data_IF_240716466859
#
_entry.id   IF_240716466859
#
_cell.length_a   1.000
_cell.length_b   1.000
_cell.length_c   1.000
_cell.angle_alpha   90.00
_cell.angle_beta   90.00
_cell.angle_gamma   90.00
#
_symmetry.space_group_name_H-M   'P 1'
#
loop_
_entity.id
_entity.type
_entity.pdbx_description
1 polymer ?
#
# COMPACT_ATOMS: atom_id res chain seq x y z
N UNK A 1 13.78 -18.43 -7.01
CA UNK A 1 13.22 -17.51 -6.14
C UNK A 1 12.06 -17.14 -6.78
N UNK A 2 11.25 -16.87 -5.73
CA UNK A 2 10.03 -16.55 -6.21
C UNK A 2 9.96 -14.41 -6.44
N UNK A 3 9.05 -14.74 -7.56
CA UNK A 3 9.30 -13.21 -8.32
C UNK A 3 8.55 -12.57 -7.02
N UNK A 4 9.06 -11.18 -6.68
CA UNK A 4 8.43 -10.34 -5.47
C UNK A 4 7.05 -9.48 -6.46
N UNK A 5 7.39 -9.30 -7.68
CA UNK A 5 5.87 -8.63 -8.68
C UNK A 5 5.44 -9.68 -8.51
N UNK A 6 5.28 -11.34 -9.22
CA UNK A 6 3.90 -11.85 -9.00
C UNK A 6 3.54 -12.11 -7.54
N UNK A 7 4.74 -11.97 -6.71
CA UNK A 7 4.04 -12.19 -5.17
C UNK A 7 3.17 -10.79 -4.87
N UNK A 8 3.45 -9.58 -5.13
CA UNK A 8 3.07 -8.36 -4.57
C UNK A 8 1.68 -8.31 -5.47
N UNK A 9 1.39 -8.44 -6.81
CA UNK A 9 0.40 -8.82 -7.51
C UNK A 9 -0.81 -9.75 -6.70
N UNK A 10 -0.02 -10.61 -6.47
CA UNK A 10 -0.92 -11.62 -6.11
C UNK A 10 -1.81 -11.32 -4.43
N UNK A 11 -0.97 -10.48 -4.14
CA UNK A 11 -0.91 -10.02 -2.79
C UNK A 11 -2.48 -9.06 -3.18
N UNK A 12 -2.26 -8.19 -3.88
CA UNK A 12 -3.36 -7.02 -4.55
C UNK A 12 -4.76 -7.33 -4.85
N UNK A 13 -4.32 -8.58 -5.66
CA UNK A 13 -5.57 -9.46 -6.18
C UNK A 13 -6.50 -10.01 -4.91
N UNK A 14 -5.88 -10.52 -3.80
CA UNK A 14 -6.47 -10.87 -2.22
C UNK A 14 -7.58 -9.81 -1.68
N UNK A 15 -6.53 -8.50 -1.82
CA UNK A 15 -7.48 -7.40 -1.15
C UNK A 15 -9.06 -7.21 -2.05
N UNK A 16 -8.47 -7.23 -3.31
CA UNK A 16 -9.95 -7.18 -4.40
C UNK A 16 -10.94 -8.08 -3.90
N UNK A 17 -10.43 -9.29 -3.78
CA UNK A 17 -11.23 -10.21 -3.15
C UNK A 17 -11.96 -10.49 -1.72
N UNK A 18 -11.34 -9.79 -1.17
CA UNK A 18 -12.03 -9.06 0.58
C UNK A 18 -12.91 -8.25 0.15
N UNK A 19 -12.60 -7.03 -0.38
CA UNK A 19 -13.15 -6.50 -0.81
C UNK A 19 -14.78 -6.38 -0.77
N UNK A 20 -15.04 -7.81 -2.13
CA UNK A 20 -16.14 -8.20 -2.93
C UNK A 20 -16.93 -9.05 -2.18
N UNK A 21 -16.29 -9.37 -1.00
CA UNK A 21 -16.79 -10.20 0.21
C UNK A 21 -17.56 -9.26 0.67
N UNK A 22 -17.65 -8.25 0.97
CA UNK A 22 -18.07 -7.05 2.62
C UNK A 22 -19.17 -6.47 1.92
N UNK A 23 -19.55 -5.33 0.48
CA UNK A 23 -20.43 -5.03 0.42
C UNK A 23 -20.44 -4.53 -1.23
N UNK A 24 -19.79 -5.05 -2.25
CA UNK A 24 -20.08 -4.61 -3.36
C UNK A 24 -19.29 -3.49 -3.85
N UNK A 25 -18.17 -2.73 -2.85
CA UNK A 25 -17.65 -1.90 -3.29
C UNK A 25 -16.47 -2.39 -4.36
N UNK A 26 -15.89 -2.00 -5.19
CA UNK A 26 -14.73 -2.75 -5.95
C UNK A 26 -13.31 -1.68 -5.60
N UNK A 27 -12.50 -2.36 -5.03
CA UNK A 27 -10.94 -2.17 -5.34
C UNK A 27 -10.91 -2.54 -6.43
N UNK A 28 -10.53 -1.16 -7.69
CA UNK A 28 -10.58 -1.15 -9.45
C UNK A 28 -9.08 -0.48 -9.27
N UNK A 29 -7.96 -0.74 -8.62
CA UNK A 29 -7.30 0.24 -8.43
C UNK A 29 -6.45 1.88 -8.86
N UNK A 30 -7.63 1.79 -8.86
CA UNK A 30 -7.73 3.64 -8.96
C UNK A 30 -7.13 4.24 -7.41
N UNK A 31 -6.51 5.62 -7.71
CA UNK A 31 -6.37 6.29 -6.77
C UNK A 31 -7.48 6.78 -5.54
N UNK A 32 -8.86 6.60 -6.14
CA UNK A 32 -9.82 6.98 -5.50
C UNK A 32 -10.16 5.62 -4.87
N UNK A 33 -10.28 4.67 -5.00
CA UNK A 33 -10.24 3.18 -4.44
C UNK A 33 -9.41 3.21 -3.07
N UNK A 34 -8.30 3.99 -2.79
CA UNK A 34 -7.88 4.27 -1.32
C UNK A 34 -9.03 4.45 -0.60
N UNK A 35 -9.97 5.26 -0.22
CA UNK A 35 -10.80 5.52 0.55
C UNK A 35 -11.93 4.22 1.22
N UNK A 36 -11.89 3.18 0.13
CA UNK A 36 -12.17 2.09 0.22
C UNK A 36 -11.33 1.26 1.01
N UNK A 37 -10.25 0.94 1.04
CA UNK A 37 -8.82 0.54 1.80
C UNK A 37 -9.09 1.49 2.79
N UNK A 38 -9.40 2.42 3.14
CA UNK A 38 -9.33 3.36 4.77
C UNK A 38 -10.22 2.74 5.12
N UNK A 39 -11.77 2.73 4.87
CA UNK A 39 -12.84 2.82 5.44
C UNK A 39 -12.92 0.87 5.93
N UNK A 40 -12.71 0.06 4.86
CA UNK A 40 -11.93 -1.44 5.44
C UNK A 40 -11.53 -1.38 6.69
N UNK A 41 -10.01 -0.78 6.83
CA UNK A 41 -9.09 -1.00 7.72
C UNK A 41 -9.88 -0.49 9.27
N UNK A 42 -10.45 0.63 8.93
CA UNK A 42 -11.20 1.41 10.02
C UNK A 42 -12.23 0.38 10.52
N UNK A 43 -13.07 -0.13 9.73
CA UNK A 43 -13.92 -1.46 10.34
C UNK A 43 -12.93 -2.70 11.33
N UNK A 44 -12.08 -2.94 10.45
CA UNK A 44 -11.00 -4.48 10.80
C UNK A 44 -10.32 -3.74 12.38
N UNK A 45 -9.80 -2.27 12.28
CA UNK A 45 -9.46 -1.52 13.63
C UNK A 45 -10.35 -2.15 14.87
N UNK A 46 -11.45 -1.92 14.56
CA UNK A 46 -12.42 -2.02 15.73
C UNK A 46 -12.76 -3.65 16.56
N UNK A 47 -12.31 -4.77 15.80
CA UNK A 47 -12.02 -5.79 16.10
C UNK A 47 -10.83 -6.79 15.88
N UNK A 48 -9.54 -6.04 15.97
CA UNK A 48 -8.01 -6.13 15.54
C UNK A 48 -7.32 -6.61 16.99
N UNK A 49 -7.93 -6.53 17.94
CA UNK A 49 -7.73 -7.25 19.33
C UNK A 49 -8.21 -8.19 19.29
N UNK A 50 -8.65 -9.26 18.69
CA UNK A 50 -9.55 -10.60 18.56
C UNK A 50 -8.98 -10.75 17.46
N UNK A 51 -7.96 -11.10 16.95
CA UNK A 51 -7.31 -11.47 15.52
C UNK A 51 -5.78 -12.06 16.18
N UNK A 52 -5.35 -12.63 15.23
CA UNK A 52 -4.27 -12.93 15.90
C UNK A 52 -2.73 -12.60 14.97
N UNK A 53 -1.51 -12.77 15.13
CA UNK A 53 -0.70 -11.93 14.20
C UNK A 53 -0.50 -12.18 13.14
N UNK A 54 -0.81 -13.67 12.28
CA UNK A 54 -0.82 -14.23 11.20
C UNK A 54 -1.83 -13.74 10.18
N UNK A 55 -3.29 -13.35 10.79
CA UNK A 55 -4.40 -12.73 10.15
C UNK A 55 -4.31 -11.29 10.13
N UNK A 56 -3.30 -10.29 11.16
CA UNK A 56 -3.20 -8.96 10.98
C UNK A 56 -1.81 -9.02 9.69
N UNK A 57 -1.04 -9.55 9.65
CA UNK A 57 -0.48 -9.81 8.99
C UNK A 57 -0.55 -10.12 7.54
N UNK A 58 -1.15 -11.12 7.18
CA UNK A 58 -1.98 -10.90 6.05
C UNK A 58 -3.04 -10.16 5.59
N UNK A 59 -3.57 -9.43 6.33
CA UNK A 59 -4.57 -8.07 5.44
C UNK A 59 -3.00 -6.97 5.39
N UNK A 60 -2.26 -6.62 6.45
CA UNK A 60 -0.84 -5.67 6.09
C UNK A 60 -0.50 -6.11 4.36
N UNK A 61 0.07 -7.25 4.10
CA UNK A 61 0.58 -7.43 2.88
C UNK A 61 -0.85 -7.57 1.86
N UNK A 62 -1.87 -8.17 2.48
CA UNK A 62 -3.20 -7.17 1.06
C UNK A 62 -3.23 -6.32 0.66
N UNK A 63 -3.61 -5.35 1.77
CA UNK A 63 -3.70 -4.10 1.85
C UNK A 63 -2.45 -3.06 1.25
N UNK A 64 -1.31 -3.93 1.38
CA UNK A 64 0.14 -3.26 1.76
C UNK A 64 0.14 -2.97 0.48
N UNK A 65 0.77 -4.27 -0.71
CA UNK A 65 0.55 -4.14 -2.01
C UNK A 65 -0.42 -3.86 -3.12
N UNK A 66 -1.94 -3.77 -2.61
CA UNK A 66 -2.57 -3.09 -3.09
C UNK A 66 -2.35 -1.81 -3.29
N UNK A 67 -2.19 -1.21 -2.30
CA UNK A 67 -1.76 0.47 -2.61
C UNK A 67 -0.20 0.50 -3.25
N UNK A 68 0.82 -0.01 -3.26
CA UNK A 68 2.00 -0.17 -4.17
C UNK A 68 1.05 -0.72 -5.16
N UNK A 69 0.22 -1.51 -6.15
CA UNK A 69 -0.44 -1.44 -6.96
C UNK A 69 -1.10 -0.21 -7.37
N UNK A 70 -1.36 0.44 -6.75
CA UNK A 70 -2.07 1.57 -7.11
C UNK A 70 -1.33 2.90 -7.35
N UNK A 71 0.14 2.89 -6.46
CA UNK A 71 0.80 3.53 -7.22
C UNK A 71 1.85 3.33 -8.64
N UNK A 72 1.72 2.03 -8.37
CA UNK A 72 2.41 1.53 -9.89
C UNK A 72 1.94 2.00 -11.06
N UNK A 73 0.48 1.75 -10.96
CA UNK A 73 -0.82 2.04 -11.80
C UNK A 73 -0.20 3.83 -12.19
N UNK A 74 -0.82 4.18 -11.49
CA UNK A 74 -0.53 5.20 -11.64
C UNK A 74 0.55 6.75 -12.17
N UNK A 75 1.89 5.36 -11.53
CA UNK A 75 3.03 6.20 -11.78
C UNK A 75 3.91 5.56 -12.53
N UNK A 76 3.97 4.33 -12.84
CA UNK A 76 5.00 3.71 -13.41
C UNK A 76 6.12 3.06 -12.25
N UNK A 77 6.78 3.31 -12.47
CA UNK A 77 8.14 2.36 -11.67
C UNK A 77 8.23 0.71 -11.09
N UNK A 78 8.81 0.44 -10.14
CA UNK A 78 9.29 -0.82 -10.11
C UNK A 78 9.41 -1.92 -8.53
N UNK A 79 8.88 -2.62 -8.46
CA UNK A 79 9.05 -3.26 -7.32
C UNK A 79 10.59 -3.27 -7.21
N UNK A 80 10.72 -3.55 -5.63
CA UNK A 80 12.24 -4.25 -5.27
C UNK A 80 11.95 -4.97 -3.83
N UNK A 81 12.62 -5.55 -3.11
CA UNK A 81 12.06 -6.19 -1.82
C UNK A 81 13.64 -4.87 -1.02
N UNK A 82 13.22 -5.03 -0.12
CA UNK A 82 13.59 -4.04 1.06
C UNK A 82 14.25 -4.68 2.33
N UNK A 83 15.26 -5.29 2.27
CA UNK A 83 16.23 -6.42 3.02
C UNK A 83 15.74 -5.79 4.91
N UNK A 84 16.14 -4.60 4.54
CA UNK A 84 16.11 -3.91 6.18
C UNK A 84 15.15 -4.08 6.81
N UNK A 85 13.76 -3.96 6.15
CA UNK A 85 12.86 -3.93 6.97
C UNK A 85 11.95 -5.32 6.47
N UNK A 86 11.84 -6.14 5.98
CA UNK A 86 11.68 -7.54 4.91
C UNK A 86 10.19 -7.14 4.34
N UNK A 87 10.56 -6.17 3.31
CA UNK A 87 8.78 -5.31 3.08
C UNK A 87 8.99 -5.44 1.36
N UNK A 88 8.31 -5.49 0.81
CA UNK A 88 8.58 -4.77 -0.85
C UNK A 88 7.90 -3.08 -0.79
N UNK A 89 8.94 -2.80 -1.63
CA UNK A 89 8.79 -1.11 -1.96
C UNK A 89 8.58 -0.93 -3.02
N UNK A 90 7.69 0.02 -3.78
CA UNK A 90 7.64 0.64 -5.29
C UNK A 90 8.38 1.57 -4.75
N UNK A 91 9.36 1.86 -6.71
CA UNK A 91 10.59 2.85 -6.62
C UNK A 91 9.68 3.18 -7.93
N UNK A 92 9.44 5.14 -8.25
CA UNK A 92 9.46 5.25 -9.21
C UNK A 92 10.47 6.08 -9.29
N UNK A 93 11.24 6.64 -10.56
CA UNK A 93 12.45 6.93 -10.92
C UNK A 93 12.07 7.43 -12.54
N UNK A 94 12.45 8.78 -12.17
CA UNK A 94 13.19 9.07 -13.71
C UNK A 94 14.12 9.35 -13.93
N UNK A 95 14.98 10.84 -15.16
CA UNK A 95 16.20 10.81 -15.21
C UNK A 95 17.14 11.19 -14.07
N UNK A 96 16.86 11.94 -13.41
CA UNK A 96 17.14 12.98 -12.25
C UNK A 96 16.43 12.61 -11.05
N UNK A 97 15.61 11.75 -10.65
CA UNK A 97 14.74 11.98 -9.58
C UNK A 97 14.64 10.17 -9.20
N UNK A 98 14.36 10.10 -7.98
CA UNK A 98 13.94 8.77 -7.37
C UNK A 98 13.07 9.10 -6.40
N UNK A 99 11.72 8.44 -6.55
CA UNK A 99 10.77 8.68 -4.99
C UNK A 99 10.10 6.90 -4.52
N UNK A 100 10.24 6.83 -3.64
CA UNK A 100 10.13 5.29 -3.16
C UNK A 100 8.95 5.13 -1.78
N UNK A 101 7.98 4.16 -1.87
CA UNK A 101 6.96 4.60 -0.94
C UNK A 101 7.33 2.61 -0.55
N UNK A 102 6.99 2.52 0.81
CA UNK A 102 6.64 1.12 1.46
C UNK A 102 5.60 1.68 2.56
N UNK A 103 4.83 0.19 2.13
CA UNK A 103 2.82 0.53 3.01
C UNK A 103 3.15 -0.59 3.95
N UNK A 104 3.52 -1.14 4.75
CA UNK A 104 3.62 -2.04 5.08
C UNK A 104 2.90 -1.51 6.86
N UNK A 105 4.24 -0.40 7.17
CA UNK A 105 4.00 -0.28 8.59
C UNK A 105 2.71 0.71 8.71
N UNK A 106 2.30 1.33 7.68
CA UNK A 106 0.82 2.35 7.61
C UNK A 106 -0.32 1.60 7.65
N UNK A 107 -0.38 0.47 6.94
CA UNK A 107 -1.19 -0.20 7.23
C UNK A 107 -1.95 -1.16 8.11
N UNK A 108 -0.60 -1.28 8.68
CA UNK A 108 -0.67 -2.12 10.44
C UNK A 108 -0.99 -1.25 11.44
N UNK A 109 -0.32 0.03 11.59
CA UNK A 109 -0.72 1.00 12.27
C UNK A 109 -2.19 1.59 12.07
N UNK A 110 -2.63 1.27 10.73
CA UNK A 110 -4.12 1.56 10.66
C UNK A 110 -5.09 0.60 11.26
N UNK A 111 -4.74 -0.57 11.18
CA UNK A 111 -5.09 -1.68 11.59
C UNK A 111 -5.21 -1.82 13.23
N UNK A 112 -4.25 -1.50 13.70
CA UNK A 112 -4.13 -1.42 15.39
C UNK A 112 -5.03 -0.02 15.74
N UNK A 113 -5.40 1.24 15.23
CA UNK A 113 -6.73 1.70 15.33
C UNK A 113 -5.90 2.85 15.56
N UNK A 114 -4.66 3.44 15.04
CA UNK A 114 -4.14 4.77 14.39
C UNK A 114 -4.38 5.66 13.48
N UNK A 115 -5.14 6.52 13.73
CA UNK A 115 -6.17 7.52 12.51
C UNK A 115 -5.04 8.27 11.78
N UNK A 116 -3.43 8.49 12.61
CA UNK A 116 -2.57 9.31 11.64
C UNK A 116 -1.83 8.01 10.73
N UNK A 117 -2.38 7.36 10.81
CA UNK A 117 -1.86 6.17 9.42
C UNK A 117 -2.69 6.08 8.01
N UNK A 118 -3.79 6.88 8.33
CA UNK A 118 -4.87 7.36 7.30
C UNK A 118 -3.98 6.90 5.50
N UNK A 119 -4.58 5.95 5.26
CA UNK A 119 -4.10 5.79 3.70
C UNK A 119 -3.90 6.64 2.50
N UNK A 120 -5.55 6.95 2.11
CA UNK A 120 -5.48 7.81 1.40
C UNK A 120 -4.40 9.44 1.47
N UNK A 121 -4.37 9.70 2.71
CA UNK A 121 -3.55 11.05 2.50
C UNK A 121 -1.90 10.91 2.78
N UNK A 122 -1.73 9.64 3.46
CA UNK A 122 -0.32 9.05 3.09
C UNK A 122 0.36 9.00 1.31
N UNK A 123 -0.85 8.59 0.80
CA UNK A 123 -0.48 7.96 -0.45
C UNK A 123 -0.80 9.55 -1.32
N UNK A 124 -1.78 10.31 -1.03
CA UNK A 124 -1.30 11.75 -1.53
C UNK A 124 -0.05 12.53 -1.46
N UNK A 125 0.22 12.65 -0.38
CA UNK A 125 1.54 12.78 0.01
C UNK A 125 2.87 11.94 -1.11
N UNK A 126 2.77 10.80 -1.05
CA UNK A 126 3.92 10.86 -2.39
C UNK A 126 3.18 10.84 -3.80
N UNK A 127 2.04 10.55 -4.10
CA UNK A 127 1.50 10.84 -5.56
C UNK A 127 1.67 12.51 -5.86
N UNK A 128 1.51 13.60 -4.89
CA UNK A 128 2.28 14.59 -5.35
C UNK A 128 3.46 15.24 -5.21
N UNK A 129 4.33 14.32 -4.57
CA UNK A 129 5.65 14.35 -4.30
C UNK A 129 6.45 13.78 -5.70
N UNK A 130 5.57 12.29 -6.30
CA UNK A 130 5.69 12.21 -7.36
C UNK A 130 5.18 13.19 -8.79
N UNK A 131 4.53 13.81 -8.91
CA UNK A 131 3.70 14.47 -9.79
C UNK A 131 4.43 15.39 -9.97
N UNK A 132 5.16 16.18 -8.80
CA UNK A 132 6.31 17.38 -8.67
C UNK A 132 7.95 17.15 -8.70
N UNK A 133 8.20 15.69 -8.78
CA UNK A 133 9.20 15.73 -9.00
C UNK A 133 10.72 16.47 -9.63
N UNK A 134 11.54 17.35 -8.64
CA UNK A 134 12.39 18.38 -9.32
C UNK A 134 13.56 17.26 -9.37
N UNK A 135 14.69 17.44 -10.32
CA UNK A 135 16.25 17.27 -10.44
C UNK A 135 16.41 16.89 -9.01
N UNK A 136 17.17 15.50 -8.63
CA UNK A 136 17.78 15.19 -7.99
C UNK A 136 16.85 15.35 -6.64
N UNK A 137 16.01 15.01 -6.51
CA UNK A 137 14.58 14.36 -5.50
C UNK A 137 14.97 13.24 -5.16
N UNK A 138 15.47 12.56 -4.03
CA UNK A 138 15.20 11.52 -3.53
C UNK A 138 14.95 11.49 -2.17
N UNK A 139 13.85 10.70 -2.10
CA UNK A 139 12.58 10.69 -1.08
C UNK A 139 12.20 9.29 -1.23
N UNK A 140 11.90 8.69 0.10
CA UNK A 140 11.16 7.77 0.97
C UNK A 140 10.35 8.06 1.77
N UNK A 141 8.84 7.12 1.55
CA UNK A 141 7.49 7.43 2.13
C UNK A 141 7.41 5.97 2.81
N UNK A 142 7.58 6.41 4.12
CA UNK A 142 7.45 5.23 5.02
C UNK A 142 5.93 5.08 5.72
#
# INVERSE_FOLDING_TARGET
MVDVNTDIVSAAERAVALSKARDGQVLDYSEASLAIVEDLLAEISSYAADMTDTEVQTLVECFGCYVLEVGRRAHGGRYQWFDQREEPILVVEGPDFRIAMITWGRVRGRIEGDPGDNIPFFYDGFAQRVRAAEPATDALYV
#
